data_IF_866907857644
#
_entry.id   IF_866907857644
#
_cell.length_a   1.000
_cell.length_b   1.000
_cell.length_c   1.000
_cell.angle_alpha   90.00
_cell.angle_beta   90.00
_cell.angle_gamma   90.00
#
_symmetry.space_group_name_H-M   'P 1'
#
loop_
_entity.id
_entity.type
_entity.pdbx_description
1 polymer ?
#
# COMPACT_ATOMS: atom_id res chain seq x y z
N UNK A 1 -6.61 -10.45 13.48
CA UNK A 1 -6.41 -8.99 14.45
C UNK A 1 -4.97 -8.47 13.73
N UNK A 2 -4.69 -7.18 13.84
CA UNK A 2 -3.32 -6.58 13.53
C UNK A 2 -2.75 -6.48 14.59
N UNK A 3 -1.50 -6.99 14.31
CA UNK A 3 -0.16 -6.87 14.93
C UNK A 3 0.94 -6.57 14.39
N UNK A 4 2.18 -6.66 15.03
CA UNK A 4 3.58 -6.23 14.53
C UNK A 4 3.66 -6.99 13.53
N UNK A 5 3.35 -8.43 13.23
CA UNK A 5 3.67 -9.00 12.53
C UNK A 5 2.73 -9.20 10.86
N UNK A 6 1.53 -8.78 11.32
CA UNK A 6 0.69 -8.70 10.19
C UNK A 6 1.55 -7.68 8.86
N UNK A 7 1.55 -8.50 7.63
CA UNK A 7 1.86 -7.56 6.48
C UNK A 7 0.66 -6.65 5.94
N UNK A 8 1.13 -5.50 6.05
CA UNK A 8 0.39 -4.48 5.80
C UNK A 8 0.84 -3.91 4.28
N UNK A 9 -0.15 -3.80 3.53
CA UNK A 9 -0.10 -3.40 1.78
C UNK A 9 -0.31 -2.10 1.78
N UNK A 10 0.64 -1.05 1.10
CA UNK A 10 -0.08 0.36 1.49
C UNK A 10 0.04 0.58 -0.75
N UNK A 11 -1.17 0.29 -0.93
CA UNK A 11 -1.29 0.79 -2.43
C UNK A 11 -1.41 2.19 -3.05
N UNK A 12 -0.59 2.49 -3.82
CA UNK A 12 -0.59 4.08 -4.14
C UNK A 12 -0.34 4.22 -5.46
N UNK A 13 -0.63 5.26 -6.33
CA UNK A 13 0.24 5.41 -7.65
C UNK A 13 -1.30 5.35 -8.76
N UNK A 14 -0.82 4.38 -9.07
CA UNK A 14 -1.57 3.68 -10.52
C UNK A 14 -1.57 4.85 -11.66
N UNK A 15 -2.94 4.55 -12.69
CA UNK A 15 -2.30 5.48 -13.92
C UNK A 15 -3.48 6.78 -13.92
N UNK A 16 -4.06 7.10 -12.85
CA UNK A 16 -4.79 8.09 -12.45
C UNK A 16 -3.41 9.69 -12.79
N UNK A 17 -4.63 10.34 -13.04
CA UNK A 17 -3.85 11.84 -13.34
C UNK A 17 -3.33 12.52 -11.69
N UNK A 18 -3.74 11.44 -10.48
CA UNK A 18 -3.56 12.12 -9.42
C UNK A 18 -2.46 11.01 -8.37
N UNK A 19 -1.72 10.31 -9.49
CA UNK A 19 -1.00 9.53 -9.32
C UNK A 19 0.25 10.12 -8.03
N UNK A 20 0.51 10.61 -8.70
CA UNK A 20 1.80 11.45 -8.25
C UNK A 20 0.97 11.75 -6.35
N UNK A 21 0.11 12.70 -6.20
CA UNK A 21 -0.22 12.74 -5.11
C UNK A 21 -0.43 11.76 -3.90
N UNK A 22 -1.30 10.65 -4.91
CA UNK A 22 -1.78 9.61 -3.75
C UNK A 22 -0.24 8.51 -3.98
N UNK A 23 1.13 8.87 -4.58
CA UNK A 23 2.31 8.10 -4.27
C UNK A 23 2.60 9.06 -3.04
N UNK A 24 2.63 10.22 -2.81
CA UNK A 24 2.78 10.99 -1.62
C UNK A 24 2.27 10.56 -0.20
N UNK A 25 1.17 10.89 -0.42
CA UNK A 25 0.35 10.24 0.37
C UNK A 25 0.90 8.61 1.36
N UNK A 26 0.62 8.29 0.31
CA UNK A 26 0.57 6.31 0.48
C UNK A 26 1.97 6.32 1.17
N UNK A 27 2.95 6.73 0.63
CA UNK A 27 4.63 6.64 1.06
C UNK A 27 4.49 7.27 2.70
N UNK A 28 3.75 8.33 3.26
CA UNK A 28 3.62 9.20 3.92
C UNK A 28 2.81 8.47 5.31
N UNK A 29 2.10 7.44 4.88
CA UNK A 29 1.31 6.29 5.58
C UNK A 29 2.39 5.03 5.74
N UNK A 30 2.83 4.85 4.94
CA UNK A 30 3.66 3.57 4.77
C UNK A 30 4.75 4.12 6.10
N UNK A 31 5.12 5.39 5.93
CA UNK A 31 6.56 5.27 7.10
C UNK A 31 6.08 5.73 8.48
N UNK A 32 4.88 6.10 8.14
CA UNK A 32 3.79 6.18 9.79
C UNK A 32 3.83 5.44 10.52
N UNK A 33 3.98 4.38 9.63
CA UNK A 33 3.05 3.16 10.20
C UNK A 33 4.43 2.30 10.54
N UNK A 34 5.42 2.21 9.54
CA UNK A 34 6.98 1.57 9.88
C UNK A 34 7.43 2.17 11.18
N UNK A 35 7.26 3.73 11.67
CA UNK A 35 8.06 4.20 12.73
C UNK A 35 7.30 3.32 13.64
N UNK A 36 6.00 3.28 13.77
CA UNK A 36 5.72 2.70 14.80
C UNK A 36 5.60 0.83 15.13
N UNK A 37 6.54 0.42 14.50
CA UNK A 37 7.11 -1.42 14.33
C UNK A 37 6.07 -2.04 13.19
N UNK A 38 5.04 -1.33 12.40
CA UNK A 38 4.71 -2.40 11.77
C UNK A 38 5.15 -2.93 10.29
N UNK A 39 4.76 -3.70 9.43
CA UNK A 39 5.55 -4.46 8.18
C UNK A 39 4.54 -3.90 7.72
N UNK A 40 5.46 -2.79 6.77
CA UNK A 40 4.54 -2.36 5.37
C UNK A 40 5.49 -2.01 4.28
N UNK A 41 4.58 -3.06 3.05
CA UNK A 41 4.72 -2.95 1.92
C UNK A 41 4.32 -1.96 1.24
N UNK A 42 5.07 -0.46 0.69
CA UNK A 42 4.42 0.26 -0.54
C UNK A 42 3.91 -0.11 -1.81
N UNK A 43 3.06 -0.44 -2.41
CA UNK A 43 2.76 -0.73 -3.49
C UNK A 43 2.26 -0.28 -4.59
N UNK A 44 2.96 -0.03 -5.95
CA UNK A 44 2.12 0.70 -7.09
C UNK A 44 1.44 0.22 -7.11
N UNK A 45 -0.31 0.81 -7.64
CA UNK A 45 -1.67 0.36 -8.11
C UNK A 45 -0.94 -0.29 -9.48
N UNK A 46 -1.37 -1.74 -9.79
CA UNK A 46 -1.37 -1.78 -10.95
C UNK A 46 -2.89 -2.31 -11.42
N UNK A 47 -3.68 -2.04 -11.72
CA UNK A 47 -5.18 -2.53 -12.00
C UNK A 47 -5.33 -4.01 -12.53
N UNK A 48 -4.38 -3.95 -13.62
CA UNK A 48 -4.15 -5.41 -14.41
C UNK A 48 -4.09 -6.44 -13.25
N UNK A 49 -2.94 -6.62 -12.57
CA UNK A 49 -2.02 -7.05 -11.93
C UNK A 49 -2.59 -6.93 -10.07
N UNK A 50 -3.18 -6.08 -9.60
CA UNK A 50 -3.50 -6.28 -7.98
C UNK A 50 -3.82 -7.36 -7.42
N UNK A 51 -4.15 -7.98 -7.81
CA UNK A 51 -4.72 -9.66 -7.13
C UNK A 51 -3.97 -10.15 -6.97
N UNK A 52 -2.86 -10.86 -8.12
CA UNK A 52 -1.77 -11.27 -8.23
C UNK A 52 -0.47 -10.87 -7.38
N UNK A 53 -0.02 -9.41 -7.74
CA UNK A 53 0.57 -8.97 -6.27
C UNK A 53 0.27 -8.81 -5.41
N UNK A 54 -0.52 -8.39 -4.80
CA UNK A 54 -1.36 -8.76 -3.32
C UNK A 54 -1.44 -10.21 -2.73
N UNK A 55 -1.29 -11.25 -3.97
CA UNK A 55 -1.33 -12.54 -3.40
C UNK A 55 0.55 -12.85 -3.51
N UNK A 56 1.55 -12.21 -3.93
CA UNK A 56 2.77 -12.76 -3.78
C UNK A 56 3.52 -11.73 -2.95
N UNK A 57 2.59 -10.46 -2.49
CA UNK A 57 3.44 -9.71 -1.02
C UNK A 57 2.53 -10.59 0.16
N UNK A 58 1.66 -11.36 -0.19
CA UNK A 58 1.20 -12.39 1.35
C UNK A 58 0.52 -11.54 1.89
N UNK A 59 0.03 -10.52 1.29
CA UNK A 59 -0.91 -8.98 1.80
C UNK A 59 -1.95 -9.72 2.95
N UNK A 60 -2.16 -9.33 4.09
CA UNK A 60 -3.17 -9.75 4.94
C UNK A 60 -4.32 -8.72 5.34
N UNK A 61 -3.49 -7.62 5.02
CA UNK A 61 -3.92 -5.72 5.10
C UNK A 61 -4.19 -5.23 4.22
N UNK A 62 -4.84 -3.90 3.63
CA UNK A 62 -4.01 -3.56 2.33
C UNK A 62 -4.92 -2.06 2.72
N UNK A 63 -4.32 -1.16 3.05
CA UNK A 63 -4.43 0.19 3.05
C UNK A 63 -4.62 1.19 1.59
N UNK A 64 -5.97 1.39 1.05
CA UNK A 64 -5.63 2.23 -0.05
C UNK A 64 -5.38 3.80 0.16
N UNK A 65 -4.58 3.92 -0.65
CA UNK A 65 -3.85 5.50 -0.56
C UNK A 65 -4.62 5.50 -2.23
N UNK A 66 -5.71 5.49 -2.59
CA UNK A 66 -5.37 5.66 -4.06
C UNK A 66 -6.82 6.89 -4.24
N UNK A 67 -6.21 7.85 -5.32
CA UNK A 67 -6.75 9.05 -5.67
C UNK A 67 -7.59 9.48 -6.78
N UNK A 68 -8.84 9.83 -7.20
CA UNK A 68 -9.18 9.65 -8.60
C UNK A 68 -10.19 8.51 -8.93
#
# INVERSE_FOLDING_TARGET
MINKETKIVVLMGGPSTEAEVSRNTGSAIAEALESIGYRVIPMEYDPHHVVENLKKAGAEVVFIALHG
#
